data_IF_839336105943
#
_entry.id   IF_839336105943
#
_cell.length_a   1.000
_cell.length_b   1.000
_cell.length_c   1.000
_cell.angle_alpha   90.00
_cell.angle_beta   90.00
_cell.angle_gamma   90.00
#
_symmetry.space_group_name_H-M   'P 1'
#
loop_
_entity.id
_entity.type
_entity.pdbx_description
1 polymer ?
#
# COMPACT_ATOMS: atom_id res chain seq x y z
N UNK A 1 -3.65 7.17 20.17
CA UNK A 1 -4.01 6.13 19.28
C UNK A 1 -3.99 6.65 18.10
N UNK A 2 -3.50 6.53 16.46
CA UNK A 2 -3.75 6.55 15.19
C UNK A 2 -5.10 7.26 15.26
N UNK A 3 -4.92 7.95 13.81
CA UNK A 3 -6.50 7.67 13.74
C UNK A 3 -6.66 7.08 12.27
N UNK A 4 -7.82 6.07 12.68
CA UNK A 4 -8.55 5.47 11.31
C UNK A 4 -8.39 5.79 9.62
N UNK A 5 -7.76 5.24 8.61
CA UNK A 5 -7.91 5.59 7.40
C UNK A 5 -9.75 5.59 7.26
N UNK A 6 -10.23 6.73 6.91
CA UNK A 6 -11.43 7.18 6.42
C UNK A 6 -12.20 5.84 5.53
N UNK A 7 -13.52 5.68 6.30
CA UNK A 7 -13.71 4.41 4.89
C UNK A 7 -13.81 4.88 3.72
N UNK A 8 -14.34 5.96 3.22
CA UNK A 8 -14.61 6.83 2.11
C UNK A 8 -13.00 6.12 1.22
N UNK A 9 -11.59 6.84 1.81
CA UNK A 9 -10.78 6.87 1.67
C UNK A 9 -10.28 4.83 1.26
N UNK A 10 -10.66 3.88 1.98
CA UNK A 10 -10.60 2.67 1.51
C UNK A 10 -11.49 2.16 1.17
N UNK A 11 -12.56 2.62 0.53
CA UNK A 11 -13.52 2.20 -0.38
C UNK A 11 -12.40 2.61 -1.84
N UNK A 12 -12.47 3.49 -1.93
CA UNK A 12 -10.99 4.37 -3.39
C UNK A 12 -10.26 3.25 -3.48
N UNK A 13 -9.21 2.86 -2.64
CA UNK A 13 -8.30 2.47 -2.56
C UNK A 13 -8.37 0.67 -3.07
N UNK A 14 -9.80 0.39 -2.54
CA UNK A 14 -10.58 -1.15 -3.04
C UNK A 14 -10.66 -1.27 -4.29
N UNK A 15 -11.52 -0.28 -4.61
CA UNK A 15 -11.84 -0.17 -6.17
C UNK A 15 -10.64 0.00 -7.23
N UNK A 16 -9.80 0.35 -7.01
CA UNK A 16 -8.47 1.11 -7.57
C UNK A 16 -7.89 -0.08 -8.12
N UNK A 17 -7.79 -0.90 -6.90
CA UNK A 17 -6.68 -2.44 -6.59
C UNK A 17 -8.19 -3.23 -7.61
N UNK A 18 -9.13 -2.76 -7.92
CA UNK A 18 -10.13 -3.67 -8.87
C UNK A 18 -10.84 -4.57 -7.49
N UNK A 19 -10.97 -3.94 -6.29
CA UNK A 19 -11.59 -5.35 -5.31
C UNK A 19 -11.09 -6.42 -4.56
N UNK A 20 -9.96 -6.91 -5.23
CA UNK A 20 -8.56 -7.62 -4.73
C UNK A 20 -7.86 -7.27 -3.86
N UNK A 21 -7.54 -8.42 -2.66
CA UNK A 21 -6.14 -8.58 -2.33
C UNK A 21 -5.19 -8.02 -3.08
N UNK A 22 -4.42 -6.72 -2.96
CA UNK A 22 -3.20 -6.75 -4.03
C UNK A 22 -2.00 -7.79 -3.41
N UNK A 23 -1.98 -7.70 -2.33
CA UNK A 23 -0.74 -8.76 -1.15
C UNK A 23 -0.60 -9.62 -2.19
N UNK A 24 -1.56 -10.75 -1.47
CA UNK A 24 -1.67 -12.27 -1.98
C UNK A 24 -0.30 -12.62 -1.20
N UNK A 25 -0.01 -12.64 -0.15
CA UNK A 25 0.46 -12.95 0.05
C UNK A 25 0.86 -14.42 1.49
N UNK A 26 -0.36 -14.63 2.04
CA UNK A 26 -0.57 -15.21 3.21
C UNK A 26 -1.16 -16.57 2.40
N UNK A 27 -0.46 -17.79 2.80
CA UNK A 27 -1.52 -18.87 2.21
C UNK A 27 -2.83 -19.20 2.17
N UNK A 28 -3.43 -18.30 3.45
CA UNK A 28 -4.19 -18.19 3.75
C UNK A 28 -5.61 -16.91 3.23
N UNK A 29 -4.96 -16.55 2.35
CA UNK A 29 -5.81 -15.18 1.13
C UNK A 29 -7.21 -15.22 0.56
N UNK A 30 -7.83 -14.51 1.47
CA UNK A 30 -9.11 -14.60 1.37
C UNK A 30 -9.92 -13.92 -0.01
N UNK A 31 -8.32 -13.51 -0.96
CA UNK A 31 -8.68 -12.49 -2.57
C UNK A 31 -9.65 -11.58 -3.32
N UNK A 32 -10.54 -11.52 -1.64
CA UNK A 32 -11.31 -9.79 -1.72
C UNK A 32 -10.63 -8.96 -0.91
N UNK A 33 -10.55 -7.52 -1.04
CA UNK A 33 -10.06 -7.00 -0.27
C UNK A 33 -10.77 -6.62 0.83
N UNK A 34 -10.65 -5.96 2.34
CA UNK A 34 -11.58 -5.53 2.94
C UNK A 34 -10.94 -4.39 3.53
N UNK A 35 -9.68 -4.28 3.48
CA UNK A 35 -9.09 -2.97 4.70
C UNK A 35 -7.92 -2.44 3.22
N UNK A 36 -7.21 -0.99 3.68
CA UNK A 36 -6.46 -0.65 3.36
C UNK A 36 -5.11 -0.81 3.79
N UNK A 37 -4.20 -1.10 3.20
CA UNK A 37 -2.40 -1.79 3.82
C UNK A 37 -1.58 -0.30 3.73
N UNK A 38 -1.16 0.18 4.71
CA UNK A 38 -0.11 1.11 4.80
C UNK A 38 1.16 0.05 4.09
N UNK A 39 1.92 0.86 2.86
CA UNK A 39 3.07 0.17 2.46
C UNK A 39 4.33 0.77 3.38
N UNK A 40 4.39 2.17 3.73
CA UNK A 40 5.22 2.18 4.94
C UNK A 40 4.52 2.54 6.14
N UNK A 41 5.08 1.79 7.33
CA UNK A 41 4.28 2.37 8.31
C UNK A 41 3.69 3.61 8.95
N UNK A 42 3.18 3.65 9.55
CA UNK A 42 2.61 5.26 9.97
C UNK A 42 3.08 5.44 11.31
N UNK A 43 3.72 4.56 12.00
CA UNK A 43 4.24 4.60 13.07
C UNK A 43 3.27 4.74 13.94
N UNK A 44 3.59 4.81 15.42
CA UNK A 44 3.08 5.26 16.23
C UNK A 44 2.59 6.76 16.70
N UNK A 45 1.62 7.45 16.52
CA UNK A 45 1.18 8.93 16.51
C UNK A 45 0.15 9.30 15.15
N UNK A 46 0.52 8.28 14.27
CA UNK A 46 -0.95 8.89 13.16
C UNK A 46 -0.34 9.43 11.93
N UNK A 47 0.46 9.67 11.72
CA UNK A 47 0.92 10.81 11.22
C UNK A 47 0.49 11.11 9.36
N UNK A 48 -0.78 11.84 9.23
CA UNK A 48 -1.42 12.20 8.11
C UNK A 48 -0.94 12.31 6.86
N UNK A 49 0.67 12.23 6.77
CA UNK A 49 1.09 12.52 5.34
C UNK A 49 1.26 10.87 4.65
N UNK A 50 1.33 10.16 5.72
CA UNK A 50 2.06 8.29 5.58
C UNK A 50 0.12 7.76 4.61
N UNK A 51 -0.54 8.52 4.95
CA UNK A 51 -2.49 7.97 4.79
C UNK A 51 -2.40 8.78 3.22
N UNK A 52 -1.62 9.12 2.78
CA UNK A 52 -1.99 9.19 1.37
C UNK A 52 -2.36 8.01 0.21
N UNK A 53 -3.21 8.18 -0.99
CA UNK A 53 -3.52 6.83 -1.98
C UNK A 53 -2.40 6.24 -2.13
N UNK A 54 -1.19 7.03 -2.30
CA UNK A 54 0.22 6.40 -2.81
C UNK A 54 0.97 5.09 -1.58
N UNK A 55 0.39 5.45 -0.33
CA UNK A 55 0.85 4.85 0.87
C UNK A 55 0.29 3.53 0.92
N UNK A 56 -0.92 3.39 0.08
CA UNK A 56 -2.25 2.29 0.76
C UNK A 56 -2.30 1.36 -0.70
N UNK A 57 -2.64 0.24 0.10
CA UNK A 57 -3.00 -0.73 -1.12
C UNK A 57 -3.56 -1.58 -0.72
N UNK A 58 -4.75 -2.40 -1.22
CA UNK A 58 -5.96 -2.89 -0.88
C UNK A 58 -5.53 -4.64 -0.48
N UNK A 59 -5.74 -4.60 0.72
CA UNK A 59 -5.45 -6.17 1.29
C UNK A 59 -6.75 -6.71 2.16
N UNK A 60 -6.74 -8.00 2.05
CA UNK A 60 -7.26 -8.84 3.18
C UNK A 60 -6.89 -8.96 4.55
N UNK A 61 -7.70 -8.98 5.51
CA UNK A 61 -7.36 -8.94 6.69
C UNK A 61 -6.33 -9.86 6.88
N UNK A 62 -6.05 -11.08 6.55
CA UNK A 62 -5.17 -12.19 6.71
C UNK A 62 -3.74 -11.86 6.12
N UNK A 63 -4.05 -11.31 4.84
CA UNK A 63 -2.62 -10.91 4.05
C UNK A 63 -2.24 -9.67 5.06
N UNK A 64 -2.72 -8.84 5.69
CA UNK A 64 -2.41 -7.64 6.41
C UNK A 64 -1.73 -8.26 7.67
N UNK A 65 -2.62 -8.88 8.26
CA UNK A 65 -1.52 -9.42 9.28
C UNK A 65 -0.39 -10.30 9.22
N UNK A 66 -0.50 -11.29 7.84
CA UNK A 66 0.81 -12.15 7.72
C UNK A 66 1.72 -11.13 7.10
N UNK A 67 1.73 -9.86 6.41
CA UNK A 67 2.57 -9.30 6.31
C UNK A 67 3.72 -8.62 7.42
N UNK A 68 2.70 -8.25 8.41
CA UNK A 68 3.84 -8.33 9.83
C UNK A 68 4.52 -9.44 10.58
N UNK A 69 3.82 -10.65 10.55
CA UNK A 69 4.24 -11.97 10.92
C UNK A 69 4.68 -13.23 10.28
N UNK A 70 4.87 -13.54 9.01
CA UNK A 70 5.01 -14.37 7.87
C UNK A 70 5.74 -14.18 7.47
N UNK A 71 5.89 -12.82 6.38
CA UNK A 71 5.92 -12.28 5.20
C UNK A 71 7.56 -12.13 5.10
N UNK A 72 8.07 -12.54 3.93
CA UNK A 72 9.49 -12.20 3.39
C UNK A 72 9.35 -11.11 3.25
N UNK A 73 10.46 -10.14 4.07
CA UNK A 73 9.80 -8.57 3.93
C UNK A 73 11.27 -8.06 2.62
N UNK A 74 12.09 -8.93 2.00
CA UNK A 74 13.09 -8.69 1.06
C UNK A 74 11.63 -8.96 -0.45
N UNK A 75 11.12 -9.99 -0.39
CA UNK A 75 10.28 -9.90 -1.31
C UNK A 75 8.97 -8.74 -0.88
N UNK A 76 8.51 -8.50 -0.36
CA UNK A 76 7.59 -6.93 0.02
C UNK A 76 8.48 -5.82 -0.42
N UNK A 77 9.68 -5.82 -0.64
CA UNK A 77 10.36 -4.67 -0.34
C UNK A 77 10.27 -4.22 -2.00
N UNK A 78 10.45 -5.70 -2.56
CA UNK A 78 10.58 -5.94 -4.06
C UNK A 78 9.50 -5.42 -4.40
N UNK A 79 8.61 -6.42 -4.46
CA UNK A 79 6.84 -5.68 -5.11
C UNK A 79 6.99 -4.72 -4.60
N UNK A 80 7.61 -3.24 -3.84
CA UNK A 80 6.89 -2.54 -3.29
C UNK A 80 5.66 -2.15 -2.65
N UNK A 81 5.47 -3.35 -2.45
CA UNK A 81 3.87 -3.54 -1.21
C UNK A 81 4.41 -2.94 0.23
N UNK A 82 5.68 -2.64 0.35
CA UNK A 82 6.39 -2.66 1.62
C UNK A 82 7.47 -1.51 1.20
N UNK A 83 7.59 -0.32 1.87
CA UNK A 83 8.59 0.95 1.45
C UNK A 83 9.03 1.10 3.30
N UNK A 84 10.42 1.28 2.54
CA UNK A 84 11.22 1.16 3.82
C UNK A 84 11.15 2.79 4.46
N UNK A 85 10.64 3.25 5.75
CA UNK A 85 10.89 4.05 6.58
C UNK A 85 12.16 5.20 5.63
N UNK A 86 11.80 6.37 6.28
CA UNK A 86 12.90 7.85 6.05
C UNK A 86 13.09 8.10 6.81
N UNK A 87 14.03 9.03 7.03
CA UNK A 87 14.06 10.40 8.10
C UNK A 87 12.90 10.82 8.51
N UNK A 88 12.12 11.53 8.23
CA UNK A 88 11.10 12.00 8.16
C UNK A 88 9.72 11.64 7.42
N UNK A 89 8.58 11.47 8.01
CA UNK A 89 6.92 11.17 7.44
C UNK A 89 7.04 11.57 6.16
N UNK A 90 7.65 12.84 5.44
CA UNK A 90 6.97 13.43 4.93
C UNK A 90 8.53 12.88 3.61
N UNK A 91 9.37 12.59 3.59
CA UNK A 91 10.62 12.06 2.94
C UNK A 91 9.59 10.31 2.58
N UNK A 92 9.07 10.19 3.62
CA UNK A 92 8.85 8.50 3.46
C UNK A 92 7.75 8.42 2.60
N UNK A 93 6.82 9.36 2.74
CA UNK A 93 5.54 9.48 2.23
C UNK A 93 6.13 9.69 0.36
N UNK A 94 7.33 10.71 -0.21
CA UNK A 94 7.84 10.75 -1.50
C UNK A 94 8.28 9.41 -2.00
N UNK A 95 9.03 8.94 -1.17
CA UNK A 95 9.89 7.68 -1.29
C UNK A 95 8.86 6.39 -2.17
N UNK A 96 7.43 6.34 -1.23
CA UNK A 96 6.28 5.67 -1.41
C UNK A 96 5.95 6.00 -2.73
N UNK A 97 5.76 7.30 -3.02
CA UNK A 97 4.92 8.37 -4.18
C UNK A 97 6.15 7.16 -5.55
N UNK A 98 7.28 7.21 -5.10
CA UNK A 98 8.31 7.40 -6.32
C UNK A 98 8.51 5.51 -6.52
N UNK A 99 8.10 4.84 -5.57
CA UNK A 99 8.27 3.60 -5.17
C UNK A 99 7.11 2.36 -6.51
N UNK A 100 7.07 2.19 -7.44
CA UNK A 100 5.76 1.79 -8.13
C UNK A 100 5.59 -0.06 -7.45
N UNK A 101 4.25 -0.06 -7.55
CA UNK A 101 4.01 -2.00 -6.99
C UNK A 101 4.03 -3.07 -8.11
N UNK A 102 4.44 -3.92 -7.73
CA UNK A 102 4.08 -5.23 -8.40
C UNK A 102 2.63 -5.95 -8.07
N UNK A 103 1.53 -6.15 -8.80
CA UNK A 103 1.00 -7.58 -8.81
C UNK A 103 1.22 -8.74 -8.70
N UNK A 104 0.42 -9.61 -8.12
CA UNK A 104 0.89 -11.12 -8.37
C UNK A 104 1.07 -11.63 -9.75
N UNK A 105 0.91 -10.53 -10.67
CA UNK A 105 0.63 -11.04 -12.25
C UNK A 105 1.77 -10.57 -12.78
N UNK A 106 2.33 -9.67 -12.03
CA UNK A 106 4.32 -9.20 -12.19
C UNK A 106 3.51 -7.59 -12.83
N UNK A 107 2.60 -7.42 -13.18
CA UNK A 107 2.64 -5.83 -13.81
C UNK A 107 3.03 -4.81 -12.94
N UNK A 108 3.42 -4.04 -13.63
CA UNK A 108 4.14 -2.50 -12.46
C UNK A 108 3.00 -1.68 -12.57
N UNK A 109 2.24 -0.95 -11.42
CA UNK A 109 1.45 0.20 -11.21
C UNK A 109 2.56 0.98 -10.11
N UNK A 110 1.84 2.46 -10.60
CA UNK A 110 2.50 3.42 -10.11
C UNK A 110 0.81 4.04 -9.29
N UNK A 111 1.34 4.51 -8.16
CA UNK A 111 0.32 5.04 -7.44
C UNK A 111 0.11 6.24 -7.44
N UNK A 112 -0.93 7.10 -7.63
CA UNK A 112 -1.09 8.73 -7.27
C UNK A 112 -1.69 9.28 -5.91
N UNK A 113 -1.94 10.45 -5.63
CA UNK A 113 -1.88 10.56 -4.43
C UNK A 113 -3.55 10.81 -4.87
N UNK A 114 -3.73 10.94 -5.63
CA UNK A 114 -5.62 11.82 -6.01
C UNK A 114 -6.63 9.89 -6.32
N UNK A 115 -5.96 8.77 -6.16
CA UNK A 115 -6.42 7.56 -5.78
C UNK A 115 -6.69 6.83 -7.48
N UNK A 116 -5.56 6.82 -8.12
CA UNK A 116 -5.53 6.47 -9.32
C UNK A 116 -4.04 5.30 -9.42
N UNK A 117 -4.24 4.49 -9.92
CA UNK A 117 -2.76 3.52 -10.46
C UNK A 117 -2.64 3.77 -12.13
N UNK A 118 -1.56 4.06 -12.66
CA UNK A 118 -0.98 4.17 -14.45
C UNK A 118 0.08 2.73 -13.92
N UNK A 119 0.00 2.66 -15.37
CA UNK A 119 1.09 1.75 -16.00
C UNK A 119 2.35 2.02 -16.09
N UNK A 120 2.53 3.28 -15.98
CA UNK A 120 3.85 4.36 -16.44
C UNK A 120 4.20 5.43 -15.15
N UNK A 121 5.13 5.75 -14.75
CA UNK A 121 5.57 6.96 -14.09
C UNK A 121 4.88 8.22 -14.39
N UNK A 122 3.84 8.44 -13.64
CA UNK A 122 3.05 9.97 -14.45
C UNK A 122 4.57 10.82 -14.33
N UNK A 123 4.70 11.63 -15.20
CA UNK A 123 5.29 12.59 -15.62
C UNK A 123 5.24 13.98 -14.76
N UNK A 124 6.30 14.45 -14.13
CA UNK A 124 6.17 15.34 -13.21
C UNK A 124 6.44 17.01 -14.46
N UNK A 125 4.88 18.22 -13.16
CA UNK A 125 4.71 18.88 -14.49
C UNK A 125 6.01 20.09 -14.24
#
# INVERSE_FOLDING_TARGET
MGKRIPAKKTATVIERDGGLCFLRISPDCLGEATVADHRANRGNGGANSLDGYSNLIAACTLCNGFKESGANRGELLARGVRVQSDSTHEKTAIRALNTPVVDVNGRTWWLDNTGLRHDRQPQPY
#
